data_IF_242187248422
#
_entry.id   IF_242187248422
#
_cell.length_a   1.000
_cell.length_b   1.000
_cell.length_c   1.000
_cell.angle_alpha   90.00
_cell.angle_beta   90.00
_cell.angle_gamma   90.00
#
_symmetry.space_group_name_H-M   'P 1'
#
loop_
_entity.id
_entity.type
_entity.pdbx_description
1 polymer ?
#
# COMPACT_ATOMS: atom_id res chain seq x y z
N UNK A 1 7.62 9.03 -1.45
CA UNK A 1 6.41 8.82 -1.27
C UNK A 1 6.89 7.28 -0.06
N UNK A 2 5.74 7.08 1.15
CA UNK A 2 5.72 5.99 1.62
C UNK A 2 4.79 5.08 1.08
N UNK A 3 5.21 3.96 0.31
CA UNK A 3 4.01 2.69 0.24
C UNK A 3 3.91 1.42 1.11
N UNK A 4 2.73 1.27 1.77
CA UNK A 4 2.69 0.03 2.61
C UNK A 4 2.33 -0.50 2.21
N UNK A 5 2.24 -1.83 2.05
CA UNK A 5 1.79 -3.68 1.44
C UNK A 5 1.54 -4.25 2.92
N UNK A 6 0.30 -4.67 2.62
CA UNK A 6 -0.18 -5.89 3.72
C UNK A 6 -0.38 -7.16 2.95
N UNK A 7 0.68 -7.94 3.04
CA UNK A 7 0.21 -9.30 2.48
C UNK A 7 -0.74 -10.12 3.29
N UNK A 8 -1.99 -10.32 2.67
CA UNK A 8 -2.83 -11.09 3.52
C UNK A 8 -2.31 -12.62 3.74
N UNK A 9 -1.50 -13.20 3.08
CA UNK A 9 -1.58 -14.65 3.33
C UNK A 9 -0.18 -14.80 4.66
N UNK A 10 0.77 -13.98 4.72
CA UNK A 10 1.93 -14.12 5.30
C UNK A 10 1.63 -13.21 6.61
N UNK A 11 0.49 -12.52 6.44
CA UNK A 11 0.53 -11.17 7.82
C UNK A 11 1.38 -10.38 8.02
N UNK A 12 2.38 -10.13 6.93
CA UNK A 12 3.41 -9.20 6.76
C UNK A 12 3.22 -7.77 6.19
N UNK A 13 3.64 -7.14 7.46
CA UNK A 13 3.86 -5.32 6.68
C UNK A 13 4.75 -5.13 6.27
N UNK A 14 4.92 -4.56 4.81
CA UNK A 14 6.22 -4.34 4.16
C UNK A 14 5.98 -2.77 3.92
N UNK A 15 6.87 -2.00 4.07
CA UNK A 15 6.96 -0.27 3.63
C UNK A 15 7.86 -0.01 2.89
N UNK A 16 7.97 0.91 1.68
CA UNK A 16 9.27 0.87 0.82
C UNK A 16 8.68 2.63 0.75
N UNK A 17 10.08 3.41 0.47
CA UNK A 17 9.94 4.98 0.23
C UNK A 17 10.74 4.99 -1.11
N UNK A 18 9.55 5.44 -1.95
CA UNK A 18 9.64 5.90 -3.10
C UNK A 18 10.16 7.08 -3.43
N UNK A 19 11.45 6.98 -3.95
CA UNK A 19 11.67 8.58 -4.36
C UNK A 19 13.52 8.53 -5.11
N UNK A 20 14.21 9.14 -5.74
CA UNK A 20 15.67 9.29 -6.17
C UNK A 20 17.01 8.94 -5.03
N UNK A 21 16.87 9.08 -3.97
CA UNK A 21 18.11 9.33 -2.95
C UNK A 21 18.16 8.07 -2.97
N UNK A 22 19.04 6.95 -3.96
CA UNK A 22 19.44 5.71 -3.77
C UNK A 22 20.48 5.45 -2.42
N UNK A 23 21.12 5.97 -2.34
CA UNK A 23 21.82 6.30 -0.91
C UNK A 23 21.56 6.07 0.27
N UNK A 24 19.74 6.96 0.59
CA UNK A 24 19.35 6.58 1.50
C UNK A 24 18.17 5.32 1.39
N UNK A 25 18.72 4.55 0.62
CA UNK A 25 18.08 3.48 0.38
C UNK A 25 16.61 3.47 0.04
N UNK A 26 16.49 4.77 -1.04
CA UNK A 26 14.78 4.74 -1.37
C UNK A 26 14.50 3.90 -2.92
N UNK A 27 13.84 3.68 -3.26
CA UNK A 27 13.37 3.01 -4.67
C UNK A 27 12.95 3.46 -5.71
N UNK A 28 13.55 3.16 -6.98
CA UNK A 28 12.62 4.17 -8.51
C UNK A 28 11.20 3.83 -8.78
N UNK A 29 10.61 2.39 -8.09
CA UNK A 29 9.69 1.91 -8.49
C UNK A 29 9.31 0.83 -7.02
N UNK A 30 8.15 -0.24 -7.22
CA UNK A 30 8.20 -0.91 -6.60
C UNK A 30 6.41 -1.81 -6.83
N UNK A 31 6.66 -3.12 -6.77
CA UNK A 31 5.72 -4.17 -7.56
C UNK A 31 4.54 -4.82 -6.48
N UNK A 32 3.20 -3.67 -5.93
CA UNK A 32 2.27 -4.55 -5.54
C UNK A 32 2.20 -6.17 -5.89
N UNK A 33 1.66 -6.99 -4.83
CA UNK A 33 1.50 -8.22 -5.44
C UNK A 33 0.04 -8.52 -5.75
N UNK A 34 -0.52 -9.13 -6.78
CA UNK A 34 -1.89 -9.30 -6.51
C UNK A 34 -2.65 -9.56 -5.21
N UNK A 35 -4.09 -9.11 -4.58
CA UNK A 35 -4.58 -9.65 -3.53
C UNK A 35 -4.08 -9.10 -2.29
N UNK A 36 -2.87 -8.47 -2.32
CA UNK A 36 -2.25 -7.49 -1.46
C UNK A 36 -2.98 -6.20 -0.87
N UNK A 37 -3.05 -5.73 0.15
CA UNK A 37 -3.82 -4.40 0.62
C UNK A 37 -2.42 -3.24 0.15
N UNK A 38 -2.82 -2.22 -0.20
CA UNK A 38 -1.58 -0.97 -0.39
C UNK A 38 -2.30 0.13 -0.39
N UNK A 39 -1.51 1.50 0.59
CA UNK A 39 -1.57 2.38 0.60
C UNK A 39 -0.92 3.12 0.59
N UNK A 40 -0.72 4.61 0.23
CA UNK A 40 0.09 5.63 0.02
C UNK A 40 0.55 6.80 0.96
N UNK A 41 1.34 7.19 1.09
CA UNK A 41 1.44 8.80 1.65
C UNK A 41 2.55 9.92 0.67
N UNK A 42 2.40 11.00 1.05
CA UNK A 42 3.90 11.55 0.11
C UNK A 42 4.05 12.09 1.27
N UNK A 43 5.59 12.19 1.22
CA UNK A 43 6.53 12.44 2.78
C UNK A 43 6.75 13.90 2.57
N UNK A 44 6.57 15.01 2.13
CA UNK A 44 6.76 16.14 1.73
C UNK A 44 5.28 16.96 1.01
N UNK A 45 5.37 17.55 0.54
CA UNK A 45 3.91 18.54 0.14
C UNK A 45 3.30 17.89 -0.95
N UNK A 46 3.94 17.10 -1.78
CA UNK A 46 3.95 16.18 -2.55
C UNK A 46 4.09 15.05 -3.29
N UNK A 47 4.20 14.05 -3.87
CA UNK A 47 4.05 12.93 -4.98
C UNK A 47 3.52 12.57 -6.03
N UNK A 48 4.36 12.76 -6.97
CA UNK A 48 4.12 12.34 -8.62
C UNK A 48 4.15 11.09 -8.67
N UNK A 49 3.69 9.85 -9.86
CA UNK A 49 3.91 8.31 -9.68
C UNK A 49 3.49 8.12 -10.47
N UNK A 50 3.90 7.42 -11.65
CA UNK A 50 2.83 6.53 -13.14
C UNK A 50 2.42 4.98 -11.95
N UNK A 51 1.64 4.88 -11.99
CA UNK A 51 1.14 3.51 -10.96
C UNK A 51 0.60 2.34 -13.08
N UNK A 52 1.10 1.10 -12.80
CA UNK A 52 0.92 0.54 -13.93
C UNK A 52 0.23 -0.36 -13.75
N UNK A 53 -0.94 -1.16 -13.84
CA UNK A 53 -1.50 -2.33 -13.38
C UNK A 53 -1.76 -3.29 -14.39
N UNK A 54 -1.67 -5.28 -14.28
CA UNK A 54 -1.47 -5.65 -15.28
C UNK A 54 -2.17 -7.06 -14.33
N UNK A 55 -2.92 -7.64 -15.26
CA UNK A 55 -4.26 -7.43 -16.00
C UNK A 55 -4.92 -6.16 -16.23
N UNK A 56 -4.92 -5.55 -17.35
CA UNK A 56 -5.79 -4.32 -16.97
C UNK A 56 -6.73 -3.87 -16.23
N UNK A 57 -6.86 -2.49 -15.59
CA UNK A 57 -7.57 -2.30 -14.69
C UNK A 57 -8.80 -2.17 -15.30
N UNK A 58 -9.68 -3.44 -13.96
CA UNK A 58 -11.74 -3.04 -13.96
C UNK A 58 -11.91 -2.82 -12.91
N UNK A 59 -12.93 -2.09 -13.01
CA UNK A 59 -13.17 -1.92 -11.32
C UNK A 59 -14.01 -3.32 -10.66
N UNK A 60 -14.41 -4.04 -11.05
CA UNK A 60 -14.73 -5.51 -11.03
C UNK A 60 -13.58 -6.04 -9.72
N UNK A 61 -12.60 -5.90 -10.10
CA UNK A 61 -11.18 -6.34 -9.21
C UNK A 61 -10.52 -5.31 -8.38
N UNK A 62 -11.53 -3.58 -8.18
CA UNK A 62 -11.40 -2.87 -7.32
C UNK A 62 -12.01 -3.27 -6.25
N UNK A 63 -11.19 -3.09 -4.66
CA UNK A 63 -12.19 -2.49 -3.64
C UNK A 63 -11.36 -1.91 -2.64
N UNK A 64 -12.17 -1.15 -1.54
CA UNK A 64 -11.56 -0.75 -0.49
C UNK A 64 -11.48 -1.64 0.76
N UNK A 65 -10.45 -1.76 1.11
CA UNK A 65 -10.43 -1.91 2.98
C UNK A 65 -11.95 -1.97 3.48
N UNK A 66 -12.44 -0.58 3.54
CA UNK A 66 -13.26 -0.31 4.29
C UNK A 66 -15.15 -1.12 3.50
N UNK A 67 -14.60 -1.83 2.51
CA UNK A 67 -16.31 -2.57 1.77
C UNK A 67 -15.95 -3.40 2.96
N UNK A 68 -14.94 -4.13 3.21
CA UNK A 68 -15.23 -5.21 3.55
C UNK A 68 -16.01 -5.55 5.01
N UNK A 69 -16.62 -6.40 5.15
CA UNK A 69 -17.14 -6.48 6.44
C UNK A 69 -16.21 -7.38 7.94
N UNK A 70 -16.53 -5.68 8.86
CA UNK A 70 -15.71 -5.77 10.21
C UNK A 70 -14.76 -5.58 9.46
N UNK A 71 -14.16 -4.88 8.67
CA UNK A 71 -13.10 -4.32 8.20
C UNK A 71 -12.19 -3.57 9.40
N UNK A 72 -12.68 -3.25 10.53
CA UNK A 72 -12.42 -2.59 11.86
C UNK A 72 -11.38 -3.88 12.42
N UNK A 73 -12.33 -4.78 12.55
CA UNK A 73 -11.43 -5.73 13.63
C UNK A 73 -10.35 -6.54 13.00
N UNK A 74 -9.59 -5.91 11.57
CA UNK A 74 -8.65 -6.31 10.68
C UNK A 74 -7.58 -5.43 11.64
N UNK A 75 -7.81 -4.47 11.78
CA UNK A 75 -6.57 -3.58 12.52
C UNK A 75 -6.27 -3.87 13.39
N UNK A 76 -5.40 -4.71 13.89
CA UNK A 76 -4.68 -5.12 15.31
C UNK A 76 -3.22 -5.67 14.65
N UNK A 77 -2.38 -5.62 15.82
CA UNK A 77 -1.25 -6.14 15.79
C UNK A 77 -0.23 -5.01 14.53
N UNK A 78 0.40 -5.58 13.90
CA UNK A 78 1.33 -4.41 12.89
C UNK A 78 0.28 -3.49 12.09
N UNK A 79 -0.90 -3.88 11.80
CA UNK A 79 -1.98 -2.93 11.03
C UNK A 79 -2.17 -2.31 12.26
N UNK A 80 -2.12 -2.24 13.78
CA UNK A 80 -3.18 -1.03 14.65
C UNK A 80 -2.53 0.00 13.78
N UNK A 81 -1.13 0.35 13.71
CA UNK A 81 -1.03 1.71 13.63
C UNK A 81 -1.36 2.37 12.39
N UNK A 82 -2.14 1.84 11.72
CA UNK A 82 -2.49 1.93 10.02
C UNK A 82 -3.75 2.19 10.56
N UNK A 83 -4.28 2.41 11.44
CA UNK A 83 -6.03 2.24 11.54
C UNK A 83 -6.53 4.21 11.46
N UNK A 84 -5.53 4.65 10.89
CA UNK A 84 -5.84 6.45 10.38
C UNK A 84 -5.86 6.21 8.74
N UNK A 85 -5.91 5.20 8.12
CA UNK A 85 -6.03 4.74 7.06
C UNK A 85 -7.10 4.15 6.81
N UNK A 86 -8.27 3.94 7.78
CA UNK A 86 -9.91 3.20 7.85
C UNK A 86 -10.30 4.76 7.45
#
# INVERSE_FOLDING_TARGET
MELIIYHTETHHLQKHILGNDLDAGQILQAIVPGKAWQCARSLGAFSLMGCIVTPGFDFRDFQFVRDLPGHVLHFKGEMAALRHYL
#
